data_IF_487536511797
#
_entry.id   IF_487536511797
#
_cell.length_a   1.000
_cell.length_b   1.000
_cell.length_c   1.000
_cell.angle_alpha   90.00
_cell.angle_beta   90.00
_cell.angle_gamma   90.00
#
_symmetry.space_group_name_H-M   'P 1'
#
loop_
_entity.id
_entity.type
_entity.pdbx_description
1 polymer ?
#
# COMPACT_ATOMS: atom_id res chain seq x y z
N UNK A 1 -31.13 24.10 -12.11
CA UNK A 1 -29.68 23.79 -11.44
C UNK A 1 -29.07 22.44 -11.66
N UNK A 2 -27.80 22.45 -13.22
CA UNK A 2 -27.04 22.38 -13.73
C UNK A 2 -26.32 21.41 -12.47
N UNK A 3 -26.02 19.92 -12.53
CA UNK A 3 -25.13 19.37 -11.75
C UNK A 3 -24.12 19.85 -12.28
N UNK A 4 -23.52 20.44 -11.94
CA UNK A 4 -21.23 20.47 -11.74
C UNK A 4 -21.04 18.96 -12.36
N UNK A 5 -20.85 19.05 -13.24
CA UNK A 5 -20.30 17.05 -13.58
C UNK A 5 -19.07 17.21 -13.22
N UNK A 6 -19.05 16.10 -12.16
CA UNK A 6 -17.58 15.72 -11.52
C UNK A 6 -16.55 15.11 -12.29
N UNK A 7 -16.84 15.51 -13.69
CA UNK A 7 -15.87 15.29 -15.03
C UNK A 7 -14.61 16.46 -14.84
N UNK A 8 -14.57 17.54 -14.09
CA UNK A 8 -13.99 18.74 -14.19
C UNK A 8 -12.34 18.64 -13.08
N UNK A 9 -12.67 17.20 -12.88
CA UNK A 9 -11.23 16.98 -11.65
C UNK A 9 -10.00 16.73 -13.08
N UNK A 10 -9.62 17.94 -13.33
CA UNK A 10 -8.14 17.95 -14.02
C UNK A 10 -7.07 16.91 -13.53
N UNK A 11 -7.15 16.75 -12.30
CA UNK A 11 -6.10 15.15 -12.06
C UNK A 11 -7.21 14.66 -10.68
N UNK A 12 -6.54 13.26 -10.56
CA UNK A 12 -7.00 11.97 -10.03
C UNK A 12 -5.94 10.89 -9.82
N UNK A 13 -6.25 10.48 -8.21
CA UNK A 13 -6.04 8.93 -8.41
C UNK A 13 -6.52 8.16 -8.54
N UNK A 14 -6.35 7.81 -9.46
CA UNK A 14 -7.58 6.08 -10.14
C UNK A 14 -6.82 4.59 -9.34
N UNK A 15 -5.55 4.63 -9.28
CA UNK A 15 -5.40 3.32 -8.42
C UNK A 15 -4.25 3.35 -7.49
N UNK A 16 -3.88 2.65 -6.60
CA UNK A 16 -2.92 2.82 -5.84
C UNK A 16 -2.64 0.93 -5.25
N UNK A 17 -1.61 0.33 -5.54
CA UNK A 17 -1.29 -1.02 -5.29
C UNK A 17 0.13 -0.63 -4.93
N UNK A 18 0.54 -1.44 -4.06
CA UNK A 18 2.38 -1.74 -3.84
C UNK A 18 3.23 -1.64 -5.05
N UNK A 19 2.60 -2.34 -6.08
CA UNK A 19 2.93 -2.74 -7.59
C UNK A 19 3.25 -1.17 -8.41
N UNK A 20 2.02 -0.73 -8.54
CA UNK A 20 1.68 0.42 -9.37
C UNK A 20 0.89 1.81 -8.94
N UNK A 21 0.87 2.47 -9.28
CA UNK A 21 -0.03 3.92 -9.25
C UNK A 21 -0.60 4.24 -10.14
N UNK A 22 -1.80 4.01 -10.41
CA UNK A 22 -2.35 5.23 -11.36
C UNK A 22 -3.06 6.25 -11.38
N UNK A 23 -2.46 7.47 -11.89
CA UNK A 23 -3.08 8.56 -12.04
C UNK A 23 -4.25 9.27 -13.48
N UNK A 24 -4.94 9.79 -13.12
CA UNK A 24 -5.84 10.84 -14.43
C UNK A 24 -5.46 11.95 -14.67
N UNK A 25 -4.70 12.45 -15.29
CA UNK A 25 -4.17 13.87 -15.53
C UNK A 25 -4.57 14.40 -17.06
N UNK A 26 -5.87 15.43 -17.15
CA UNK A 26 -5.75 15.87 -18.61
C UNK A 26 -6.42 15.27 -19.87
N UNK A 27 -7.13 14.21 -19.00
CA UNK A 27 -8.04 13.07 -20.02
C UNK A 27 -7.15 12.06 -20.38
N UNK A 28 -5.85 11.60 -19.46
CA UNK A 28 -4.87 10.75 -20.08
C UNK A 28 -5.14 9.68 -18.69
N UNK A 29 -4.60 8.66 -18.72
CA UNK A 29 -4.13 7.54 -17.95
C UNK A 29 -2.47 7.54 -17.94
N UNK A 30 -2.15 7.75 -16.52
CA UNK A 30 -0.65 7.60 -16.55
C UNK A 30 0.01 6.46 -15.26
N UNK A 31 0.30 5.54 -15.23
CA UNK A 31 1.03 4.27 -15.28
C UNK A 31 2.32 4.81 -14.22
N UNK A 32 2.99 4.62 -13.28
CA UNK A 32 3.90 4.74 -12.43
C UNK A 32 3.97 2.95 -11.80
N UNK A 33 4.93 2.67 -11.78
CA UNK A 33 5.34 1.08 -11.48
C UNK A 33 6.39 1.03 -10.75
N UNK A 34 6.51 -0.14 -9.41
CA UNK A 34 7.69 -0.24 -8.55
C UNK A 34 8.29 -1.36 -9.20
N UNK A 35 9.37 -0.84 -9.73
CA UNK A 35 10.38 -1.95 -10.35
C UNK A 35 11.46 -1.92 -10.15
N UNK A 36 11.79 -2.97 -9.40
CA UNK A 36 13.32 -3.22 -8.09
C UNK A 36 12.87 -1.72 -7.03
N UNK A 37 12.06 -1.81 -6.49
CA UNK A 37 12.12 -1.07 -5.36
C UNK A 37 12.72 0.69 -6.26
N UNK A 38 12.36 0.88 -7.01
CA UNK A 38 12.76 1.99 -7.83
C UNK A 38 11.28 2.52 -8.12
N UNK A 39 10.28 3.59 -8.38
CA UNK A 39 9.81 4.17 -8.99
C UNK A 39 9.65 4.02 -10.56
N UNK A 40 9.62 3.60 -11.53
CA UNK A 40 9.57 3.57 -13.14
C UNK A 40 8.41 3.76 -13.41
N UNK A 41 8.32 4.59 -14.78
CA UNK A 41 6.87 5.45 -15.64
C UNK A 41 6.93 3.87 -16.58
N UNK A 42 6.12 4.31 -17.03
CA UNK A 42 5.13 2.41 -17.75
C UNK A 42 4.22 3.41 -18.69
N UNK A 43 4.76 2.82 -20.51
CA UNK A 43 4.08 3.70 -21.29
C UNK A 43 4.72 4.86 -22.41
N UNK A 44 3.96 4.58 -23.56
CA UNK A 44 4.84 5.63 -23.96
C UNK A 44 4.39 7.57 -23.82
N UNK A 45 5.38 7.85 -23.83
CA UNK A 45 5.16 9.54 -23.79
C UNK A 45 3.97 10.29 -24.11
N UNK A 46 3.32 10.70 -23.18
CA UNK A 46 2.00 11.63 -23.62
C UNK A 46 2.42 12.62 -24.47
N UNK A 47 2.31 13.65 -25.29
CA UNK A 47 2.97 14.48 -25.62
C UNK A 47 2.76 15.93 -24.99
N UNK A 48 1.44 15.42 -24.27
CA UNK A 48 0.23 16.36 -23.69
C UNK A 48 0.57 16.79 -22.77
N UNK A 49 1.66 16.05 -21.31
CA UNK A 49 2.31 16.36 -20.10
C UNK A 49 3.54 17.41 -20.52
N UNK A 50 3.96 18.45 -20.08
CA UNK A 50 5.15 18.93 -19.71
C UNK A 50 6.03 18.33 -18.94
N UNK A 51 7.47 18.59 -18.79
CA UNK A 51 8.24 17.79 -18.11
C UNK A 51 8.13 18.05 -16.49
N UNK A 52 8.12 19.27 -16.35
CA UNK A 52 7.43 20.11 -14.82
C UNK A 52 6.32 18.90 -14.38
N UNK A 53 5.21 18.50 -15.08
CA UNK A 53 4.19 17.76 -14.69
C UNK A 53 4.12 16.37 -14.53
N UNK A 54 4.86 15.87 -15.33
CA UNK A 54 5.64 15.01 -15.04
C UNK A 54 6.55 14.45 -13.87
N UNK A 55 7.73 15.37 -13.56
CA UNK A 55 8.78 15.45 -12.49
C UNK A 55 7.23 15.72 -10.94
N UNK A 56 6.11 16.11 -11.31
CA UNK A 56 5.54 16.17 -10.01
C UNK A 56 4.70 15.14 -9.53
N UNK A 57 4.61 14.57 -11.10
CA UNK A 57 3.47 13.35 -10.56
C UNK A 57 4.30 12.15 -10.43
N UNK A 58 5.58 11.86 -11.01
CA UNK A 58 6.69 11.05 -10.25
C UNK A 58 6.99 11.17 -8.93
N UNK A 59 7.12 12.42 -8.40
CA UNK A 59 7.41 12.16 -7.28
C UNK A 59 6.30 12.12 -6.40
N UNK A 60 4.77 12.51 -6.35
CA UNK A 60 3.45 11.82 -6.02
C UNK A 60 3.52 10.24 -6.06
N UNK A 61 3.90 9.73 -6.72
CA UNK A 61 3.88 8.26 -6.91
C UNK A 61 5.06 7.72 -6.19
N UNK A 62 6.20 8.14 -5.88
CA UNK A 62 7.71 7.75 -5.13
C UNK A 62 6.95 7.96 -3.71
N UNK A 63 6.27 8.87 -3.29
CA UNK A 63 5.99 9.32 -2.14
C UNK A 63 4.38 8.19 -1.85
N UNK A 64 3.70 7.99 -2.72
CA UNK A 64 2.34 7.15 -2.39
C UNK A 64 2.77 5.86 -2.30
N UNK A 65 3.65 5.18 -3.33
CA UNK A 65 4.46 3.68 -2.93
C UNK A 65 5.11 3.47 -2.07
N UNK A 66 6.23 4.80 -1.29
CA UNK A 66 6.95 4.51 -0.24
C UNK A 66 5.78 4.43 0.86
N UNK A 67 4.48 5.09 1.07
CA UNK A 67 4.07 5.63 2.18
C UNK A 67 3.25 3.94 2.03
N UNK A 68 2.91 3.30 1.13
CA UNK A 68 2.32 1.60 0.95
C UNK A 68 2.89 1.39 1.76
N UNK A 69 4.38 1.04 1.27
CA UNK A 69 5.23 -0.34 1.68
C UNK A 69 5.51 -0.13 3.17
N UNK A 70 5.62 1.60 3.80
CA UNK A 70 6.03 1.50 5.21
C UNK A 70 4.94 0.85 5.77
N UNK A 71 3.56 1.56 5.29
CA UNK A 71 2.38 1.44 6.38
C UNK A 71 1.98 -0.28 5.79
N UNK A 72 2.51 -1.17 5.08
CA UNK A 72 1.92 -2.77 4.77
C UNK A 72 3.11 -3.33 5.96
N UNK A 73 4.83 -2.86 5.93
CA UNK A 73 5.78 -3.08 7.08
C UNK A 73 5.22 -2.94 8.07
N UNK A 74 4.60 -1.82 8.78
CA UNK A 74 4.23 -1.68 10.03
C UNK A 74 3.31 -2.23 10.46
N UNK A 75 2.13 -2.62 9.57
CA UNK A 75 1.24 -3.67 10.09
C UNK A 75 1.72 -5.03 10.35
N UNK A 76 2.78 -5.59 9.18
CA UNK A 76 3.26 -6.89 9.19
C UNK A 76 4.14 -7.08 10.89
N UNK A 77 4.58 -5.51 11.12
CA UNK A 77 5.24 -5.72 12.53
C UNK A 77 4.75 -5.82 13.67
N UNK A 78 3.40 -4.94 13.41
CA UNK A 78 1.75 -5.49 14.46
C UNK A 78 1.43 -6.78 14.68
N UNK A 79 0.74 -7.18 13.81
CA UNK A 79 0.65 -8.48 13.36
C UNK A 79 1.75 -9.51 14.28
N UNK A 80 2.68 -9.55 14.01
CA UNK A 80 3.46 -10.36 14.62
C UNK A 80 3.91 -10.00 16.07
N UNK A 81 3.63 -9.27 16.68
CA UNK A 81 3.81 -8.42 18.19
C UNK A 81 2.54 -9.14 18.90
N UNK A 82 1.15 -8.69 18.16
CA UNK A 82 0.09 -9.42 19.13
C UNK A 82 -0.44 -11.31 18.81
N UNK A 83 0.41 -11.80 17.64
CA UNK A 83 0.44 -12.95 17.64
C UNK A 83 1.66 -13.63 18.51
N UNK A 84 2.56 -12.56 19.17
CA UNK A 84 3.86 -13.41 19.76
C UNK A 84 3.19 -12.94 21.29
N UNK A 85 2.69 -11.98 21.86
CA UNK A 85 1.63 -11.25 23.11
C UNK A 85 0.43 -12.52 23.06
N UNK A 86 -0.03 -13.08 22.22
CA UNK A 86 -1.03 -14.44 22.21
C UNK A 86 -0.60 -15.63 22.33
N UNK A 87 0.25 -15.64 22.35
CA UNK A 87 1.40 -16.80 22.23
C UNK A 87 1.83 -17.15 23.93
N UNK A 88 2.78 -15.77 24.31
CA UNK A 88 3.19 -15.73 25.40
C UNK A 88 2.13 -16.07 26.62
N UNK A 89 1.18 -14.97 26.59
CA UNK A 89 0.20 -15.39 27.37
C UNK A 89 -0.87 -16.41 27.66
N UNK A 90 -0.58 -17.27 26.70
CA UNK A 90 -1.11 -18.75 26.54
C UNK A 90 -0.66 -19.91 27.21
N UNK A 91 1.45 -19.98 27.40
CA UNK A 91 1.76 -20.34 28.06
C UNK A 91 2.48 -20.52 28.89
N UNK A 92 1.98 -19.20 30.02
CA UNK A 92 1.47 -18.85 30.94
C UNK A 92 0.74 -19.32 31.84
N UNK A 93 -0.62 -19.77 30.82
CA UNK A 93 -1.85 -20.27 31.31
C UNK A 93 -2.00 -21.70 31.35
N UNK A 94 -1.29 -22.61 30.90
CA UNK A 94 -1.35 -24.05 30.81
C UNK A 94 -1.91 -24.85 31.74
N UNK A 95 -2.62 -25.09 32.37
CA UNK A 95 -2.82 -25.77 33.78
C UNK A 95 -2.08 -26.89 33.77
N UNK A 96 -0.96 -27.17 34.21
CA UNK A 96 -0.33 -28.59 34.73
C UNK A 96 -1.37 -29.46 34.82
N UNK A 97 -0.97 -30.25 33.68
CA UNK A 97 -1.95 -31.90 33.76
C UNK A 97 -1.61 -32.06 35.62
N UNK A 98 -2.01 -32.54 35.82
CA UNK A 98 -2.01 -33.28 37.35
C UNK A 98 -1.06 -34.27 36.97
N UNK A 99 -0.39 -35.09 37.84
CA UNK A 99 0.60 -36.10 37.27
C UNK A 99 -0.51 -37.14 37.35
N UNK A 100 -0.55 -37.96 35.99
CA UNK A 100 -1.22 -39.48 36.17
C UNK A 100 -0.93 -40.12 36.86
N UNK A 101 -1.85 -39.96 37.93
CA UNK A 101 -1.33 -41.44 39.02
C UNK A 101 -1.79 -42.86 38.39
N UNK A 102 -0.71 -43.41 37.74
CA UNK A 102 -0.63 -44.41 37.15
C UNK A 102 -1.58 -45.57 38.83
N UNK A 103 -2.44 -46.19 38.49
CA UNK A 103 -3.11 -47.50 39.22
C UNK A 103 -2.73 -48.47 38.37
N UNK A 104 -1.78 -49.16 39.86
CA UNK A 104 -1.39 -50.76 39.28
C UNK A 104 -2.52 -51.35 38.80
#
# INVERSE_FOLDING_TARGET
>A
MRKVSDDLEYFRVLEITPRKIIFFFGGYRIQFENYQGKVARMGSDNRYLSADDYALMFKLAEMLMSANVRGINANRKGRANIIKEGFDNRQGQLPLLPPSNGRN
#
